data_IF_957074342667
#
_entry.id   IF_957074342667
#
_cell.length_a   1.000
_cell.length_b   1.000
_cell.length_c   1.000
_cell.angle_alpha   90.00
_cell.angle_beta   90.00
_cell.angle_gamma   90.00
#
_symmetry.space_group_name_H-M   'P 1'
#
loop_
_entity.id
_entity.type
_entity.pdbx_description
1 polymer ?
#
# COMPACT_ATOMS: atom_id res chain seq x y z
N UNK A 1 -14.62 26.07 2.56
CA UNK A 1 -13.38 24.73 3.30
C UNK A 1 -12.14 25.58 3.30
N UNK A 2 -11.60 25.93 4.54
CA UNK A 2 -10.33 26.32 4.85
C UNK A 2 -8.89 25.05 4.18
N UNK A 3 -8.25 25.55 3.82
CA UNK A 3 -7.18 23.86 2.97
C UNK A 3 -6.55 23.22 4.36
N UNK A 4 -7.08 23.88 5.18
CA UNK A 4 -6.40 23.37 7.33
C UNK A 4 -7.32 22.01 7.25
N UNK A 5 -9.13 21.87 6.38
CA UNK A 5 -9.89 21.64 7.14
C UNK A 5 -9.33 20.35 5.75
N UNK A 6 -9.26 20.10 4.56
CA UNK A 6 -8.69 19.44 4.15
C UNK A 6 -7.56 18.44 4.21
N UNK A 7 -6.87 18.81 4.96
CA UNK A 7 -5.74 17.80 5.64
C UNK A 7 -6.04 17.12 6.82
N UNK A 8 -7.52 17.76 7.43
CA UNK A 8 -8.08 16.66 8.83
C UNK A 8 -8.32 15.25 7.74
N UNK A 9 -8.97 15.70 6.31
CA UNK A 9 -9.63 14.26 6.28
C UNK A 9 -8.80 12.94 5.72
N UNK A 10 -7.24 13.92 5.61
CA UNK A 10 -5.92 12.82 5.37
C UNK A 10 -5.48 11.60 6.76
N UNK A 11 -5.65 12.69 7.52
CA UNK A 11 -5.77 11.71 9.60
C UNK A 11 -6.80 10.94 9.89
N UNK A 12 -7.96 11.19 8.80
CA UNK A 12 -9.22 10.20 9.82
C UNK A 12 -8.76 8.51 9.48
N UNK A 13 -9.54 7.99 10.16
CA UNK A 13 -9.50 6.30 10.23
C UNK A 13 -9.92 5.86 8.77
N UNK A 14 -9.22 4.83 8.22
CA UNK A 14 -9.60 4.05 7.42
C UNK A 14 -10.94 3.91 6.47
N UNK A 15 -12.07 4.05 7.76
CA UNK A 15 -13.44 3.71 7.55
C UNK A 15 -14.16 4.91 7.21
N UNK A 16 -13.50 5.86 7.83
CA UNK A 16 -14.12 7.66 8.03
C UNK A 16 -13.92 8.36 6.42
N UNK A 17 -12.93 7.98 5.65
CA UNK A 17 -12.18 8.00 4.62
C UNK A 17 -13.35 8.14 3.49
N UNK A 18 -13.17 9.55 2.30
CA UNK A 18 -14.03 8.73 1.16
C UNK A 18 -13.38 7.42 0.42
N UNK A 19 -14.57 7.03 -0.14
CA UNK A 19 -14.73 5.68 -1.08
C UNK A 19 -14.51 6.14 -2.38
N UNK A 20 -13.64 4.85 -3.35
CA UNK A 20 -14.08 5.16 -4.35
C UNK A 20 -15.37 4.88 -4.96
N UNK A 21 -16.29 5.54 -5.94
CA UNK A 21 -17.13 5.30 -6.13
C UNK A 21 -17.20 4.34 -6.94
N UNK A 22 -18.29 3.67 -7.07
CA UNK A 22 -18.49 2.36 -7.73
C UNK A 22 -19.56 2.71 -8.28
N UNK A 23 -19.77 2.07 -9.62
CA UNK A 23 -20.33 2.12 -10.97
C UNK A 23 -21.28 0.60 -11.43
N UNK A 24 -22.31 0.42 -11.63
CA UNK A 24 -23.22 -0.84 -11.69
C UNK A 24 -22.83 -1.29 -13.55
N UNK A 25 -22.35 0.09 -14.25
CA UNK A 25 -22.40 -0.55 -15.23
C UNK A 25 -21.96 0.84 -16.11
N UNK A 26 -20.97 0.86 -17.35
CA UNK A 26 -20.52 2.31 -18.10
C UNK A 26 -21.48 3.62 -18.47
N UNK A 27 -22.61 2.99 -18.35
CA UNK A 27 -23.86 4.16 -18.27
C UNK A 27 -23.41 5.16 -17.79
N UNK A 28 -23.44 4.79 -15.94
CA UNK A 28 -23.25 5.90 -15.18
C UNK A 28 -21.60 6.40 -15.00
N UNK A 29 -20.60 6.15 -15.65
CA UNK A 29 -19.86 6.56 -15.87
C UNK A 29 -19.39 7.75 -16.53
N UNK A 30 -18.98 8.84 -15.82
CA UNK A 30 -18.66 10.27 -16.37
C UNK A 30 -18.31 10.20 -17.85
N UNK A 31 -18.89 12.11 -18.07
CA UNK A 31 -18.02 11.72 -19.96
C UNK A 31 -17.19 11.64 -19.79
N UNK A 32 -15.77 12.02 -18.88
CA UNK A 32 -14.79 12.36 -18.89
C UNK A 32 -14.14 11.74 -18.29
N UNK A 33 -12.77 11.18 -18.41
CA UNK A 33 -12.19 10.61 -17.66
C UNK A 33 -11.29 11.39 -15.98
N UNK A 34 -12.22 11.07 -14.85
CA UNK A 34 -11.95 11.72 -13.50
C UNK A 34 -11.86 10.65 -12.83
N UNK A 35 -10.38 11.08 -12.14
CA UNK A 35 -9.54 10.44 -11.03
C UNK A 35 -9.82 11.31 -9.77
N UNK A 36 -9.80 10.63 -9.02
CA UNK A 36 -9.73 10.93 -7.14
C UNK A 36 -8.63 10.65 -6.67
N UNK A 37 -7.77 11.20 -5.85
CA UNK A 37 -6.79 10.91 -5.17
C UNK A 37 -7.24 10.05 -3.61
N UNK A 38 -7.84 9.36 -4.04
CA UNK A 38 -8.24 8.25 -2.72
C UNK A 38 -7.56 6.93 -2.53
N UNK A 39 -7.84 6.71 -1.60
CA UNK A 39 -6.56 5.03 -1.62
C UNK A 39 -7.73 4.00 -1.89
N UNK A 40 -7.07 3.38 -3.12
CA UNK A 40 -7.50 2.36 -3.88
C UNK A 40 -8.30 2.80 -4.87
N UNK A 41 -7.53 4.06 -5.79
CA UNK A 41 -8.64 4.62 -7.02
C UNK A 41 -8.20 4.01 -8.13
N UNK A 42 -7.14 2.96 -8.13
CA UNK A 42 -6.84 2.44 -9.00
C UNK A 42 -6.76 0.95 -9.01
N UNK A 43 -8.00 0.59 -8.15
CA UNK A 43 -8.39 -1.27 -7.76
C UNK A 43 -7.17 -1.42 -6.25
N UNK A 44 -6.79 -2.74 -6.08
CA UNK A 44 -6.24 -3.69 -5.11
C UNK A 44 -5.09 -4.16 -6.39
N UNK A 45 -4.21 -3.08 -6.21
CA UNK A 45 -3.08 -3.04 -7.02
C UNK A 45 -1.94 -4.46 -6.80
N UNK A 46 -2.44 -4.83 -5.57
CA UNK A 46 -1.78 -6.01 -5.12
C UNK A 46 -1.90 -7.32 -5.67
N UNK A 47 -3.12 -7.28 -6.57
CA UNK A 47 -3.04 -8.34 -7.22
C UNK A 47 -2.48 -8.81 -8.84
N UNK A 48 -1.42 -7.29 -8.41
CA UNK A 48 -0.69 -6.88 -9.96
C UNK A 48 0.88 -7.93 -9.68
N UNK A 49 1.20 -8.25 -8.22
CA UNK A 49 2.56 -8.86 -7.76
C UNK A 49 2.60 -10.53 -8.92
N UNK A 50 3.65 -10.47 -9.14
CA UNK A 50 4.27 -12.08 -9.39
C UNK A 50 5.06 -12.23 -8.24
N UNK A 51 6.33 -11.39 -7.72
CA UNK A 51 6.52 -11.38 -6.26
C UNK A 51 6.28 -10.93 -5.23
N UNK A 52 6.27 -11.65 -3.71
CA UNK A 52 5.90 -11.09 -2.54
C UNK A 52 6.93 -10.99 -1.49
N UNK A 53 7.12 -9.39 -1.20
CA UNK A 53 8.29 -9.02 -0.48
C UNK A 53 7.57 -9.78 1.02
N UNK A 54 8.67 -10.68 1.78
CA UNK A 54 8.21 -11.35 3.00
C UNK A 54 9.24 -10.66 3.95
N UNK A 55 8.99 -9.92 5.16
CA UNK A 55 9.82 -9.27 6.37
C UNK A 55 10.46 -10.46 7.66
N UNK A 56 11.45 -10.60 7.57
CA UNK A 56 11.30 -11.04 8.76
C UNK A 56 12.00 -10.69 9.81
N UNK A 57 10.26 -10.07 10.82
CA UNK A 57 10.00 -9.23 11.78
C UNK A 57 10.93 -9.60 12.91
N UNK A 58 11.68 -10.72 13.37
CA UNK A 58 12.79 -11.07 14.15
C UNK A 58 14.14 -10.33 14.17
N UNK A 59 14.57 -10.26 12.81
CA UNK A 59 15.76 -9.76 12.44
C UNK A 59 15.69 -8.31 12.11
N UNK A 60 14.37 -7.79 11.93
CA UNK A 60 14.32 -6.58 11.48
C UNK A 60 14.99 -5.45 12.72
N UNK A 61 15.66 -4.95 12.21
CA UNK A 61 16.11 -3.39 13.46
C UNK A 61 15.13 -2.17 13.44
N UNK A 62 13.89 -2.16 12.45
CA UNK A 62 12.72 -1.65 12.35
C UNK A 62 13.72 -0.28 11.77
N UNK A 63 14.24 -0.14 11.17
CA UNK A 63 14.78 1.42 11.04
C UNK A 63 13.92 2.53 9.85
N UNK A 64 13.11 1.72 9.32
CA UNK A 64 12.48 2.34 8.41
C UNK A 64 12.34 2.53 7.10
N UNK A 65 14.06 2.15 7.00
CA UNK A 65 14.12 2.25 5.30
C UNK A 65 13.03 2.24 4.47
N UNK A 66 12.94 0.45 4.28
CA UNK A 66 11.85 0.07 3.60
C UNK A 66 10.69 0.92 3.41
N UNK A 67 10.43 1.61 4.41
CA UNK A 67 9.06 2.34 4.51
C UNK A 67 9.37 3.84 3.63
N UNK A 68 10.31 4.43 4.28
CA UNK A 68 10.63 5.20 3.06
C UNK A 68 10.79 5.16 1.94
N UNK A 69 10.99 4.25 0.92
CA UNK A 69 11.44 3.77 -0.24
C UNK A 69 10.02 3.18 -0.91
N UNK A 70 9.00 3.00 -0.43
CA UNK A 70 7.57 2.08 -0.81
C UNK A 70 7.00 3.20 -1.65
N UNK A 71 7.16 2.97 -3.34
CA UNK A 71 6.52 3.65 -3.64
C UNK A 71 4.79 3.64 -3.49
N UNK A 72 4.52 2.70 -3.13
CA UNK A 72 3.06 2.91 -3.12
C UNK A 72 2.52 2.88 -1.33
N UNK A 73 3.64 3.21 -0.45
CA UNK A 73 2.81 3.43 0.76
C UNK A 73 2.76 2.19 1.25
N UNK A 74 2.92 0.97 1.03
CA UNK A 74 1.80 -0.18 1.65
C UNK A 74 2.97 -0.79 2.65
N UNK A 75 3.42 0.03 3.00
CA UNK A 75 4.64 -0.56 4.60
C UNK A 75 4.00 0.34 5.44
N UNK A 76 3.68 -0.55 6.68
CA UNK A 76 2.95 0.61 7.66
C UNK A 76 3.36 0.25 9.24
N UNK A 77 3.90 1.22 9.67
CA UNK A 77 4.33 0.44 11.66
C UNK A 77 3.23 0.19 12.12
N UNK A 78 3.53 -0.97 12.64
CA UNK A 78 2.69 -1.56 13.98
C UNK A 78 2.41 -0.68 14.98
N UNK A 79 1.67 -1.04 16.37
CA UNK A 79 1.67 -0.43 17.73
C UNK A 79 3.03 -0.85 18.19
N UNK A 80 3.48 -1.94 17.83
CA UNK A 80 4.69 -2.39 18.77
C UNK A 80 5.99 -1.98 18.21
N UNK A 81 5.88 -0.81 17.35
CA UNK A 81 6.85 -1.01 16.00
C UNK A 81 7.39 -1.20 14.80
N UNK A 82 7.13 -2.44 14.87
CA UNK A 82 6.93 -3.65 13.89
C UNK A 82 6.52 -3.04 12.44
N UNK A 83 7.38 -3.42 11.06
CA UNK A 83 6.88 -3.02 10.10
C UNK A 83 6.13 -3.92 9.50
N UNK A 84 5.01 -3.97 8.74
CA UNK A 84 3.87 -4.62 8.17
C UNK A 84 3.72 -4.39 6.83
N UNK A 85 3.93 -5.28 5.68
CA UNK A 85 3.01 -4.68 4.21
C UNK A 85 2.13 -5.27 4.09
N UNK A 86 1.30 -3.99 3.64
CA UNK A 86 -0.26 -4.22 3.29
C UNK A 86 0.11 -4.62 1.93
N UNK A 87 -0.50 -5.72 1.75
CA UNK A 87 -0.33 -6.75 0.09
C UNK A 87 -1.88 -6.72 -0.55
N UNK A 88 -2.49 -5.70 -0.47
CA UNK A 88 -4.18 -5.23 -1.34
C UNK A 88 -3.11 -4.45 -2.15
N UNK A 89 -2.19 -3.43 -1.74
CA UNK A 89 -1.31 -2.43 -2.49
C UNK A 89 -0.35 -2.40 -2.95
N UNK A 90 0.35 -3.52 -2.01
CA UNK A 90 2.03 -3.81 -2.54
C UNK A 90 2.11 -4.21 -3.93
N UNK A 91 2.71 -4.08 -4.61
CA UNK A 91 2.83 -4.39 -6.45
C UNK A 91 4.10 -5.23 -6.15
N UNK A 92 4.77 -5.77 -5.67
CA UNK A 92 5.90 -6.35 -5.11
C UNK A 92 7.20 -5.91 -6.08
N UNK A 93 7.49 -4.55 -6.22
CA UNK A 93 8.32 -4.06 -7.08
C UNK A 93 10.08 -4.35 -6.39
N UNK A 94 10.17 -4.87 -5.28
CA UNK A 94 11.02 -5.14 -4.94
C UNK A 94 12.08 -3.94 -4.19
N UNK A 95 12.18 -3.40 -4.21
CA UNK A 95 12.98 -2.01 -3.85
C UNK A 95 13.14 -2.20 -2.24
N UNK A 96 11.90 -2.30 -1.52
CA UNK A 96 12.09 -2.64 -0.10
C UNK A 96 13.31 -3.80 0.09
N UNK A 97 12.84 -4.76 -0.40
CA UNK A 97 14.23 -5.77 -0.32
C UNK A 97 15.55 -5.21 -0.43
N UNK A 98 16.04 -4.69 -1.53
CA UNK A 98 16.81 -3.96 -2.20
C UNK A 98 17.88 -2.94 -1.03
N UNK A 99 16.95 -2.30 -0.39
CA UNK A 99 17.37 -0.72 0.07
C UNK A 99 17.28 -1.40 1.70
N UNK A 100 16.91 -2.37 1.98
CA UNK A 100 17.06 -3.27 3.38
C UNK A 100 18.90 -3.55 3.90
N UNK A 101 18.95 -2.60 4.44
CA UNK A 101 20.74 -2.80 5.06
C UNK A 101 21.03 -4.03 5.62
N UNK A 102 20.21 -4.81 6.15
CA UNK A 102 20.21 -5.58 7.07
C UNK A 102 19.77 -7.32 6.15
N UNK A 103 19.02 -6.76 5.09
CA UNK A 103 19.17 -7.70 4.27
C UNK A 103 17.80 -9.00 4.55
N UNK A 104 16.99 -8.38 5.43
CA UNK A 104 16.20 -9.10 6.20
C UNK A 104 14.46 -9.07 5.34
N UNK A 105 14.29 -8.53 4.11
CA UNK A 105 13.36 -9.02 3.55
C UNK A 105 13.46 -9.68 2.18
N UNK A 106 13.12 -10.56 1.96
CA UNK A 106 12.90 -12.01 0.65
C UNK A 106 12.15 -11.67 -0.10
N UNK A 107 12.24 -11.81 -1.17
CA UNK A 107 11.26 -11.81 -2.87
C UNK A 107 10.47 -13.24 -2.60
N UNK A 108 9.71 -13.41 -3.01
CA UNK A 108 9.27 -15.35 -2.77
C UNK A 108 8.00 -14.89 -3.82
N UNK A 109 8.13 -15.89 -5.06
CA UNK A 109 7.15 -16.18 -6.01
C UNK A 109 6.04 -16.03 -5.50
N UNK A 110 4.80 -15.43 -5.75
CA UNK A 110 3.69 -15.67 -5.64
C UNK A 110 2.72 -17.10 -6.04
N UNK A 111 3.02 -17.82 -6.92
CA UNK A 111 2.47 -19.10 -7.19
C UNK A 111 3.45 -19.87 -6.25
N UNK A 112 4.35 -19.47 -5.25
CA UNK A 112 5.10 -20.56 -4.26
C UNK A 112 4.52 -20.37 -2.58
N UNK A 113 3.78 -19.67 -2.49
CA UNK A 113 2.90 -18.87 -1.69
C UNK A 113 1.53 -19.94 -1.49
N UNK A 114 1.11 -21.14 -1.84
CA UNK A 114 -0.08 -21.24 -2.17
C UNK A 114 -0.65 -21.04 -0.21
N UNK A 115 -1.80 -20.33 -0.55
CA UNK A 115 -2.69 -20.22 0.23
C UNK A 115 -4.07 -21.43 0.60
#
# INVERSE_FOLDING_TARGET
MSDTEKWKNICKSKEERPKVQEYKNWKELPPIPISFPIEGSMGRTGDWRTFRPIIDVEKCNKCGICWTYCPEGAIKETEDGSLEIDLDYCKGCGICSRECPTNNIEMVRESELEE
#
